data_IF_676699784554
#
_entry.id   IF_676699784554
#
_cell.length_a   1.000
_cell.length_b   1.000
_cell.length_c   1.000
_cell.angle_alpha   90.00
_cell.angle_beta   90.00
_cell.angle_gamma   90.00
#
_symmetry.space_group_name_H-M   'P 1'
#
loop_
_entity.id
_entity.type
_entity.pdbx_description
1 polymer ?
#
# COMPACT_ATOMS: atom_id res chain seq x y z
N UNK A 1 -8.63 31.05 -25.04
CA UNK A 1 -7.75 31.41 -23.82
C UNK A 1 -7.89 29.96 -22.96
N UNK A 2 -6.96 30.02 -22.49
CA UNK A 2 -6.75 28.45 -21.70
C UNK A 2 -7.32 28.35 -20.52
N UNK A 3 -8.23 27.54 -19.70
CA UNK A 3 -8.42 27.58 -18.78
C UNK A 3 -7.56 27.12 -17.34
N UNK A 4 -8.14 27.35 -16.27
CA UNK A 4 -7.18 26.75 -15.28
C UNK A 4 -7.98 26.01 -14.58
N UNK A 5 -7.96 24.62 -13.98
CA UNK A 5 -8.92 23.96 -13.02
C UNK A 5 -7.95 23.60 -12.17
N UNK A 6 -8.57 23.80 -10.97
CA UNK A 6 -7.85 23.32 -9.60
C UNK A 6 -8.66 22.49 -8.81
N UNK A 7 -8.50 21.62 -7.80
CA UNK A 7 -9.13 21.07 -6.86
C UNK A 7 -8.68 21.80 -5.54
N UNK A 8 -9.78 21.30 -4.37
CA UNK A 8 -9.10 21.95 -2.87
C UNK A 8 -7.37 21.08 -2.68
N UNK A 9 -6.70 22.03 -2.05
CA UNK A 9 -5.32 21.54 -1.65
C UNK A 9 -4.88 22.13 -0.27
N UNK A 10 -3.54 21.41 0.59
CA UNK A 10 -3.38 22.26 1.34
C UNK A 10 -1.83 21.35 1.57
N UNK A 11 -1.04 22.26 1.86
CA UNK A 11 0.80 21.55 2.40
C UNK A 11 0.81 21.56 3.59
N UNK A 12 -0.40 22.01 4.77
CA UNK A 12 -0.66 21.52 6.11
C UNK A 12 -1.39 20.83 6.26
N UNK A 13 -2.65 20.43 6.01
CA UNK A 13 -3.44 19.52 5.95
C UNK A 13 -3.30 18.06 5.77
N UNK A 14 -3.80 17.23 6.04
CA UNK A 14 -3.85 15.66 5.70
C UNK A 14 -5.49 15.70 5.19
N UNK A 15 -6.17 14.86 6.15
CA UNK A 15 -7.52 14.86 5.38
C UNK A 15 -8.56 15.91 5.46
N UNK A 16 -9.20 16.49 4.09
CA UNK A 16 -10.31 17.40 4.28
C UNK A 16 -11.26 17.79 5.59
N UNK A 17 -11.00 18.78 5.96
CA UNK A 17 -12.21 19.27 6.76
C UNK A 17 -13.61 19.35 6.17
N UNK A 18 -13.75 19.87 5.30
CA UNK A 18 -14.67 19.51 4.06
C UNK A 18 -14.61 19.53 3.31
N UNK A 19 -15.32 18.99 2.50
CA UNK A 19 -15.51 17.98 1.01
C UNK A 19 -16.59 17.64 0.11
N UNK A 20 -17.55 18.16 -0.57
CA UNK A 20 -18.58 18.30 -1.32
C UNK A 20 -18.25 16.73 -1.92
N UNK A 21 -19.77 16.45 -2.64
CA UNK A 21 -19.63 15.08 -3.03
C UNK A 21 -19.20 15.16 -4.19
N UNK A 22 -18.55 14.35 -4.89
CA UNK A 22 -17.79 14.51 -6.19
C UNK A 22 -16.65 15.30 -6.18
N UNK A 23 -16.20 16.15 -4.89
CA UNK A 23 -15.85 17.30 -5.08
C UNK A 23 -13.75 16.72 -4.77
N UNK A 24 -13.01 16.82 -5.42
CA UNK A 24 -11.34 16.58 -5.41
C UNK A 24 -10.86 17.61 -4.17
N UNK A 25 -9.84 16.61 -3.43
CA UNK A 25 -8.98 17.54 -2.50
C UNK A 25 -7.29 16.59 -2.74
N UNK A 26 -6.46 17.41 -2.37
CA UNK A 26 -4.99 16.88 -2.59
C UNK A 26 -4.32 17.11 -1.38
N UNK A 27 -3.77 16.47 -0.49
CA UNK A 27 -2.71 16.82 0.59
C UNK A 27 -1.51 16.54 0.07
N UNK A 28 -0.80 17.96 0.07
CA UNK A 28 0.94 17.51 -0.13
C UNK A 28 1.32 17.91 1.20
N UNK A 29 0.59 17.78 2.17
CA UNK A 29 1.37 17.63 3.34
C UNK A 29 2.33 16.30 3.58
N UNK A 30 3.50 16.09 3.86
CA UNK A 30 4.58 15.22 3.42
C UNK A 30 3.33 13.82 4.39
N UNK A 31 3.60 12.43 4.19
CA UNK A 31 3.22 11.92 5.03
C UNK A 31 3.69 10.95 6.25
N UNK A 32 3.45 10.98 6.83
CA UNK A 32 4.14 10.22 8.20
C UNK A 32 3.49 8.95 8.37
N UNK A 33 2.49 8.49 7.64
CA UNK A 33 1.84 6.87 8.20
C UNK A 33 0.72 7.04 9.01
N UNK A 34 0.16 8.20 9.16
CA UNK A 34 -0.87 8.38 9.77
C UNK A 34 -1.15 9.94 9.91
N UNK A 35 -0.85 10.90 9.15
CA UNK A 35 -1.48 12.33 9.14
C UNK A 35 -2.07 12.63 7.97
N UNK A 36 -2.64 11.45 7.14
CA UNK A 36 -3.14 11.89 5.33
C UNK A 36 -2.94 12.08 4.37
N UNK A 37 -1.33 12.91 5.13
CA UNK A 37 -0.90 13.53 3.78
C UNK A 37 -0.25 12.25 2.63
N UNK A 38 -0.05 12.90 1.71
CA UNK A 38 0.34 13.03 0.09
C UNK A 38 -0.24 12.11 -0.34
N UNK A 39 -2.06 12.43 -0.33
CA UNK A 39 -2.93 11.46 -0.63
C UNK A 39 -3.94 12.54 -1.47
N UNK A 40 -4.59 11.55 -2.60
CA UNK A 40 -5.91 12.49 -3.10
C UNK A 40 -7.57 11.78 -2.33
N UNK A 41 -8.64 12.97 -2.39
CA UNK A 41 -9.38 12.39 -1.91
C UNK A 41 -10.68 12.76 -2.71
N UNK A 42 -11.87 12.17 -2.64
CA UNK A 42 -13.05 12.07 -3.13
C UNK A 42 -13.99 12.36 -2.58
N UNK A 43 -15.08 13.35 -2.29
CA UNK A 43 -16.27 13.08 -1.32
C UNK A 43 -17.50 12.31 -2.16
N UNK A 44 -17.87 11.59 -1.18
CA UNK A 44 -18.65 10.56 -1.61
C UNK A 44 -20.28 10.89 -0.66
N UNK A 45 -21.16 10.56 -0.68
CA UNK A 45 -22.35 9.80 -0.30
C UNK A 45 -23.05 11.41 -0.20
N UNK A 46 -24.41 10.85 0.91
CA UNK A 46 -24.45 12.23 1.33
C UNK A 46 -24.03 13.83 1.86
N UNK A 47 -24.76 14.72 0.79
CA UNK A 47 -24.03 15.64 0.87
C UNK A 47 -24.43 16.78 1.92
N UNK A 48 -24.13 17.45 3.10
CA UNK A 48 -24.73 18.29 4.19
C UNK A 48 -23.99 19.48 3.80
N UNK A 49 -24.38 21.56 4.21
CA UNK A 49 -23.26 22.23 4.51
C UNK A 49 -22.13 21.92 3.66
N UNK A 50 -22.40 21.60 2.57
CA UNK A 50 -21.08 21.50 1.42
C UNK A 50 -20.24 20.15 1.59
N UNK A 51 -20.45 19.42 3.04
CA UNK A 51 -19.26 18.51 3.50
C UNK A 51 -20.66 16.77 3.19
N UNK A 52 -19.77 15.89 2.16
CA UNK A 52 -19.92 14.61 2.06
C UNK A 52 -19.89 13.95 3.16
N UNK A 53 -20.43 12.94 3.10
CA UNK A 53 -20.31 11.90 4.73
C UNK A 53 -19.14 11.42 4.73
N UNK A 54 -18.81 10.38 3.53
CA UNK A 54 -17.69 10.06 3.20
C UNK A 54 -16.63 11.09 2.53
N UNK A 55 -15.23 11.18 3.20
CA UNK A 55 -14.12 11.74 2.43
C UNK A 55 -13.70 10.03 1.83
N UNK A 56 -13.59 9.69 1.25
CA UNK A 56 -12.46 8.54 0.25
C UNK A 56 -10.72 8.66 -0.08
N UNK A 57 -10.27 7.96 0.02
CA UNK A 57 -8.66 8.36 -0.45
C UNK A 57 -8.87 7.26 -1.57
N UNK A 58 -8.51 7.96 -3.02
CA UNK A 58 -8.08 7.83 -4.00
C UNK A 58 -7.03 7.33 -4.82
N UNK A 59 -5.86 8.06 -4.02
CA UNK A 59 -4.79 8.06 -4.50
C UNK A 59 -4.34 8.91 -3.68
N UNK A 60 -2.44 9.28 -4.58
CA UNK A 60 -1.57 10.52 -4.04
C UNK A 60 0.02 9.84 -3.90
N UNK A 61 0.62 10.57 -4.03
CA UNK A 61 1.87 10.38 -3.87
C UNK A 61 2.63 9.20 -2.80
N UNK A 62 1.93 8.86 -1.56
CA UNK A 62 2.28 8.30 -0.93
C UNK A 62 1.96 6.86 -1.37
N UNK A 63 1.24 6.46 -2.38
CA UNK A 63 0.54 5.08 -2.96
C UNK A 63 1.78 4.65 -4.34
N UNK A 64 2.18 6.11 -4.94
CA UNK A 64 3.01 5.36 -5.97
C UNK A 64 4.35 5.50 -5.47
N UNK A 65 4.59 6.39 -4.16
CA UNK A 65 5.85 5.93 -3.83
C UNK A 65 5.85 4.14 -3.49
N UNK A 66 4.97 4.30 -2.53
CA UNK A 66 4.87 2.61 -2.46
C UNK A 66 5.07 1.94 -3.30
N UNK A 67 4.28 1.93 -4.81
CA UNK A 67 4.59 0.74 -5.86
C UNK A 67 6.43 1.09 -6.26
N UNK A 68 6.41 2.23 -6.50
CA UNK A 68 8.15 2.79 -6.89
C UNK A 68 9.12 2.12 -5.59
N UNK A 69 9.00 1.36 -4.80
CA UNK A 69 9.67 1.06 -3.54
C UNK A 69 9.56 -0.11 -3.48
N UNK A 70 8.45 -0.88 -4.36
CA UNK A 70 8.43 -2.33 -4.32
C UNK A 70 9.63 -3.20 -4.55
N UNK A 71 10.16 -4.01 -3.99
CA UNK A 71 11.13 -4.86 -3.97
C UNK A 71 10.79 -6.39 -3.93
N UNK A 72 12.29 -7.11 -4.49
CA UNK A 72 12.43 -8.56 -4.77
C UNK A 72 12.96 -8.84 -3.09
N UNK A 73 13.76 -7.62 -2.45
CA UNK A 73 14.00 -8.12 -1.49
C UNK A 73 13.80 -8.49 -0.46
N UNK A 74 14.12 -8.67 1.17
CA UNK A 74 13.58 -8.70 2.30
C UNK A 74 14.00 -7.52 2.78
N UNK A 75 12.92 -6.54 2.20
CA UNK A 75 13.21 -5.31 2.92
C UNK A 75 11.68 -5.08 3.99
N UNK A 76 12.05 -4.56 5.30
CA UNK A 76 10.72 -3.66 5.68
C UNK A 76 9.97 -2.77 5.44
N UNK A 77 8.68 -3.47 5.20
CA UNK A 77 7.60 -1.81 4.78
C UNK A 77 7.59 -1.64 3.56
N UNK A 78 8.00 -2.89 2.66
CA UNK A 78 7.74 -2.53 1.35
C UNK A 78 6.45 -3.51 0.87
N UNK A 79 6.42 -3.44 -0.45
CA UNK A 79 5.30 -4.17 -1.48
C UNK A 79 6.33 -5.18 -2.05
N UNK A 80 5.89 -6.39 -2.02
CA UNK A 80 6.61 -7.31 -2.87
C UNK A 80 6.70 -6.71 -4.29
N UNK A 81 7.62 -7.35 -4.72
CA UNK A 81 7.86 -7.72 -6.68
C UNK A 81 8.74 -8.66 -7.04
N UNK A 82 8.22 -9.11 -7.85
CA UNK A 82 8.91 -10.52 -8.43
C UNK A 82 10.03 -9.73 -9.23
N UNK A 83 11.49 -10.62 -9.51
CA UNK A 83 12.67 -10.34 -9.81
C UNK A 83 12.07 -10.63 -11.25
N UNK A 84 13.22 -10.73 -11.96
CA UNK A 84 13.61 -10.92 -13.60
C UNK A 84 12.93 -12.81 -13.65
N UNK A 85 13.07 -13.82 -12.83
CA UNK A 85 12.90 -14.82 -12.55
C UNK A 85 11.71 -15.17 -12.02
N UNK A 86 10.40 -14.05 -11.17
CA UNK A 86 9.53 -14.33 -10.89
C UNK A 86 9.71 -14.49 -9.53
N UNK A 87 10.95 -14.47 -8.66
CA UNK A 87 11.37 -14.86 -7.93
C UNK A 87 11.07 -13.56 -6.25
N UNK A 88 10.94 -13.57 -5.15
CA UNK A 88 11.02 -12.57 -4.38
C UNK A 88 11.78 -13.46 -3.02
N UNK A 89 12.71 -12.88 -1.99
CA UNK A 89 13.35 -12.72 -0.59
C UNK A 89 12.39 -12.21 0.62
N UNK A 90 12.12 -13.56 1.09
CA UNK A 90 11.05 -13.00 2.45
C UNK A 90 12.31 -13.96 3.56
N UNK A 91 12.69 -12.86 4.83
CA UNK A 91 12.46 -13.36 6.27
C UNK A 91 11.67 -15.00 6.41
N UNK A 92 10.22 -14.63 6.41
CA UNK A 92 9.69 -15.75 6.69
C UNK A 92 8.34 -15.88 5.84
N UNK A 93 7.87 -17.22 5.61
CA UNK A 93 6.62 -17.17 5.06
C UNK A 93 5.36 -17.97 5.93
N UNK A 94 4.60 -17.37 6.36
CA UNK A 94 3.51 -18.36 6.69
C UNK A 94 2.27 -18.09 6.00
N UNK A 95 2.35 -19.90 5.72
CA UNK A 95 1.17 -19.88 4.64
C UNK A 95 1.20 -21.65 4.37
N UNK A 96 0.01 -22.20 3.66
CA UNK A 96 0.22 -23.71 3.13
C UNK A 96 0.92 -23.66 1.86
N UNK A 97 2.12 -24.79 1.88
CA UNK A 97 2.44 -25.08 0.73
C UNK A 97 1.93 -26.08 0.33
N UNK A 98 1.70 -25.62 -1.03
CA UNK A 98 0.79 -26.92 -2.17
C UNK A 98 2.19 -26.84 -3.04
N UNK A 99 2.43 -28.29 -3.32
CA UNK A 99 3.38 -29.16 -4.16
C UNK A 99 4.82 -29.41 -2.96
N UNK A 100 6.08 -29.55 -3.59
CA UNK A 100 7.53 -30.19 -3.21
C UNK A 100 8.21 -28.66 -2.74
N UNK A 101 8.82 -28.76 -1.54
CA UNK A 101 10.35 -27.45 -1.21
C UNK A 101 11.27 -28.27 -1.61
N UNK A 102 12.20 -27.86 -2.47
CA UNK A 102 13.43 -28.64 -2.68
C UNK A 102 14.38 -29.30 -1.39
N UNK A 103 14.62 -28.32 -0.94
CA UNK A 103 15.03 -28.93 0.30
C UNK A 103 14.48 -28.20 1.86
N UNK A 104 14.36 -29.11 2.90
CA UNK A 104 14.08 -28.59 4.08
C UNK A 104 14.97 -28.91 5.30
N UNK A 105 15.69 -28.64 6.16
CA UNK A 105 16.93 -29.48 6.94
C UNK A 105 16.54 -29.85 7.97
N UNK A 106 14.98 -29.43 8.08
CA UNK A 106 14.46 -30.35 9.19
C UNK A 106 13.51 -31.34 8.69
N UNK A 107 13.32 -31.49 7.44
CA UNK A 107 12.47 -32.77 7.28
C UNK A 107 13.31 -33.39 6.37
N UNK A 108 14.55 -32.89 6.09
CA UNK A 108 15.88 -34.44 6.03
C UNK A 108 16.15 -34.59 6.97
N UNK A 109 16.15 -34.64 8.33
CA UNK A 109 16.73 -34.83 9.25
C UNK A 109 15.84 -35.80 9.37
N UNK A 110 14.19 -35.19 9.68
CA UNK A 110 13.68 -36.41 10.48
C UNK A 110 13.27 -37.39 9.48
N UNK A 111 13.97 -37.02 8.10
CA UNK A 111 13.91 -38.58 6.98
C UNK A 111 15.08 -39.61 7.60
N UNK A 112 16.22 -38.90 7.58
CA UNK A 112 17.12 -39.44 8.39
C UNK A 112 17.11 -40.42 9.30
N UNK A 113 16.41 -40.53 10.48
CA UNK A 113 16.16 -40.72 11.45
C UNK A 113 15.69 -41.78 11.22
N UNK A 114 14.03 -42.03 10.47
CA UNK A 114 13.25 -43.04 10.04
C UNK A 114 14.52 -44.00 9.71
N UNK A 115 15.07 -43.80 8.61
CA UNK A 115 16.01 -44.85 8.01
C UNK A 115 16.91 -45.68 9.25
N UNK A 116 17.71 -44.89 9.94
CA UNK A 116 18.24 -45.32 10.67
C UNK A 116 17.60 -46.46 12.16
N UNK A 117 16.23 -46.87 12.40
CA UNK A 117 15.50 -46.99 13.25
C UNK A 117 15.41 -48.60 12.96
#
# INVERSE_FOLDING_TARGET
MASILRIKRSETSGNPGVLGAGELAYSGLTDNGSNGGDRLYIGLGLETAGNAVNHIIIGGKRYTDMVDAATNLNTVGTLVKRDSNGDFTARRVTADLIGNADTTTKWLNARNLSLTG
#
